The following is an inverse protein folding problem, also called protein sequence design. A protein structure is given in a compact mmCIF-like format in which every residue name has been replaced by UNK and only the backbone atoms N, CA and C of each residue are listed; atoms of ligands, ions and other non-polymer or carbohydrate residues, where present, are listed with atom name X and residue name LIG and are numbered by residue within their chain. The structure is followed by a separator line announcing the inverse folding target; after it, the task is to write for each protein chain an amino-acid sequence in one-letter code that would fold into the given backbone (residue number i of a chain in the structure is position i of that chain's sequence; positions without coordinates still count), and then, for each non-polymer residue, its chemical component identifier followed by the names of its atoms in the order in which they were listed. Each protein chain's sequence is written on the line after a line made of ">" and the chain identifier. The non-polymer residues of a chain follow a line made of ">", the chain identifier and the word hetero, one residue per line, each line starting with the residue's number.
data_IF_118701770161
#
_entry.id   IF_118701770161
#
_cell.length_a   1.000
_cell.length_b   1.000
_cell.length_c   1.000
_cell.angle_alpha   90.00
_cell.angle_beta   90.00
_cell.angle_gamma   90.00
#
_symmetry.space_group_name_H-M   'P 1'
#
loop_
_entity.id
_entity.type
_entity.pdbx_description
1 polymer ?
#
# COMPACT_ATOMS: atom_id res chain seq x y z
N UNK A 1 4.76 -28.03 -21.09
CA UNK A 1 4.15 -28.72 -22.25
C UNK A 1 2.72 -29.19 -21.83
N UNK A 2 2.03 -29.41 -22.61
CA UNK A 2 0.39 -30.13 -22.29
C UNK A 2 -0.78 -28.95 -21.88
N UNK A 3 -2.20 -29.16 -22.74
CA UNK A 3 -2.11 -30.01 -23.89
C UNK A 3 -3.83 -29.52 -24.09
N UNK A 4 -3.88 -29.01 -25.91
CA UNK A 4 -5.06 -28.36 -26.27
C UNK A 4 -6.57 -29.35 -26.11
N UNK A 5 -7.28 -28.54 -26.10
CA UNK A 5 -8.63 -29.21 -26.23
C UNK A 5 -9.35 -28.62 -27.26
N UNK A 6 -9.54 -29.06 -28.23
CA UNK A 6 -10.41 -28.91 -29.37
C UNK A 6 -12.02 -28.87 -29.20
N UNK A 7 -12.49 -28.07 -29.16
CA UNK A 7 -14.21 -28.00 -29.12
C UNK A 7 -14.79 -28.46 -30.42
N UNK A 8 -15.83 -28.99 -30.71
CA UNK A 8 -16.45 -29.64 -31.78
C UNK A 8 -17.80 -28.44 -32.16
N UNK A 9 -17.49 -27.40 -32.72
CA UNK A 9 -17.92 -26.68 -33.08
C UNK A 9 -17.32 -25.30 -33.30
N UNK A 10 -17.74 -24.79 -35.21
CA UNK A 10 -17.37 -23.56 -35.77
C UNK A 10 -18.01 -22.72 -35.26
N UNK A 11 -18.03 -21.84 -34.36
CA UNK A 11 -18.70 -20.64 -34.14
C UNK A 11 -18.06 -19.94 -33.33
N UNK A 12 -17.72 -19.04 -34.45
CA UNK A 12 -16.87 -17.51 -34.14
C UNK A 12 -17.88 -16.47 -34.76
N UNK A 13 -18.20 -15.97 -33.11
CA UNK A 13 -19.16 -14.92 -33.47
C UNK A 13 -18.61 -13.50 -33.95
N UNK A 14 -19.05 -12.75 -34.60
CA UNK A 14 -18.69 -11.65 -35.46
C UNK A 14 -19.12 -10.43 -34.79
N UNK A 15 -18.81 -10.02 -33.91
CA UNK A 15 -18.97 -8.43 -33.36
C UNK A 15 -19.01 -7.26 -33.96
N UNK A 16 -19.62 -6.24 -34.33
CA UNK A 16 -19.67 -5.44 -35.02
C UNK A 16 -20.32 -3.94 -33.98
N UNK A 17 -19.37 -3.12 -33.66
CA UNK A 17 -19.59 -1.88 -32.83
C UNK A 17 -21.14 -0.90 -33.42
N UNK A 18 -21.99 -0.74 -33.26
CA UNK A 18 -23.09 -0.21 -33.80
C UNK A 18 -23.14 1.32 -32.51
N UNK A 19 -22.65 2.21 -32.84
CA UNK A 19 -22.95 3.43 -31.93
C UNK A 19 -24.23 4.70 -32.57
N UNK A 20 -25.16 4.65 -32.28
CA UNK A 20 -25.98 5.95 -31.44
C UNK A 20 -26.69 5.98 -30.35
N UNK A 21 -26.28 7.25 -29.92
CA UNK A 21 -26.69 7.44 -28.41
C UNK A 21 -26.45 6.91 -27.29
N UNK A 22 -25.19 6.44 -27.10
CA UNK A 22 -24.83 6.86 -25.68
C UNK A 22 -24.99 5.61 -24.75
N UNK A 23 -25.47 4.35 -26.00
CA UNK A 23 -25.60 3.06 -25.04
C UNK A 23 -24.90 1.81 -25.93
N UNK A 24 -23.82 0.93 -25.43
CA UNK A 24 -23.49 0.24 -25.67
C UNK A 24 -24.40 -1.46 -25.84
N UNK A 25 -25.06 -1.34 -26.81
CA UNK A 25 -26.15 -2.84 -27.24
C UNK A 25 -25.50 -3.78 -27.89
N UNK A 26 -25.25 -5.04 -26.95
CA UNK A 26 -24.92 -6.17 -28.29
C UNK A 26 -25.77 -7.24 -28.43
N UNK A 27 -26.01 -6.89 -29.44
CA UNK A 27 -27.42 -8.08 -30.75
C UNK A 27 -26.97 -9.42 -31.07
N UNK A 28 -27.69 -10.38 -30.52
CA UNK A 28 -27.67 -11.62 -30.99
C UNK A 28 -28.44 -12.11 -32.37
N UNK A 29 -28.39 -12.23 -33.32
CA UNK A 29 -29.43 -12.46 -34.52
C UNK A 29 -29.02 -13.58 -34.63
N UNK A 30 -30.57 -14.76 -34.59
CA UNK A 30 -30.49 -16.16 -35.22
C UNK A 30 -31.59 -15.78 -36.33
N UNK A 31 -30.83 -15.96 -37.25
CA UNK A 31 -30.98 -16.73 -38.88
C UNK A 31 -31.35 -18.01 -39.14
N UNK A 32 -32.22 -18.52 -38.65
CA UNK A 32 -32.80 -19.71 -39.24
C UNK A 32 -34.15 -18.82 -39.95
N UNK A 33 -34.06 -19.73 -41.34
CA UNK A 33 -34.95 -19.53 -42.18
C UNK A 33 -35.56 -21.08 -41.81
N UNK A 34 -37.35 -21.01 -41.91
CA UNK A 34 -37.96 -21.38 -41.68
C UNK A 34 -39.48 -20.53 -41.60
N UNK A 35 -40.20 -21.42 -42.79
CA UNK A 35 -41.39 -20.47 -42.86
C UNK A 35 -42.59 -20.92 -41.90
N UNK A 36 -43.27 -19.73 -41.58
CA UNK A 36 -44.37 -19.86 -40.79
C UNK A 36 -44.47 -18.87 -39.56
N UNK A 37 -44.93 -17.79 -39.56
CA UNK A 37 -45.93 -17.00 -38.53
C UNK A 37 -44.67 -16.73 -37.23
N UNK A 38 -44.14 -15.72 -37.13
CA UNK A 38 -43.49 -14.90 -36.42
C UNK A 38 -43.90 -14.15 -35.46
N UNK A 39 -44.84 -14.56 -34.21
CA UNK A 39 -44.85 -13.38 -32.76
C UNK A 39 -43.75 -13.09 -32.28
N UNK A 40 -43.44 -12.25 -32.57
CA UNK A 40 -42.48 -11.53 -31.82
C UNK A 40 -42.95 -11.35 -30.30
N UNK A 41 -42.09 -12.42 -29.56
CA UNK A 41 -42.53 -12.55 -27.98
C UNK A 41 -41.38 -11.52 -27.42
N UNK A 42 -41.03 -10.19 -27.04
CA UNK A 42 -39.84 -9.77 -26.69
C UNK A 42 -39.69 -9.53 -25.04
N UNK A 43 -38.66 -10.47 -24.69
CA UNK A 43 -38.80 -10.83 -23.48
C UNK A 43 -37.72 -9.30 -22.70
N UNK A 44 -38.14 -8.81 -21.99
CA UNK A 44 -37.12 -7.87 -21.70
C UNK A 44 -36.43 -8.46 -20.33
N UNK A 45 -35.37 -8.96 -20.38
CA UNK A 45 -34.27 -9.44 -19.23
C UNK A 45 -33.60 -8.20 -19.09
N UNK A 46 -34.03 -7.61 -17.56
CA UNK A 46 -33.65 -6.96 -16.88
C UNK A 46 -32.15 -7.32 -16.43
N UNK A 47 -31.00 -7.54 -16.71
CA UNK A 47 -29.94 -7.38 -16.06
C UNK A 47 -29.64 -6.57 -15.18
N UNK A 48 -29.38 -7.22 -13.92
CA UNK A 48 -29.18 -6.02 -12.77
C UNK A 48 -27.60 -6.55 -12.20
N UNK A 49 -27.18 -5.58 -12.47
CA UNK A 49 -25.43 -5.72 -12.00
C UNK A 49 -25.15 -4.98 -11.24
N UNK A 50 -26.51 -5.43 -10.02
CA UNK A 50 -26.42 -4.94 -8.39
C UNK A 50 -25.26 -5.78 -7.66
N UNK A 51 -25.47 -6.92 -7.59
CA UNK A 51 -24.67 -7.35 -6.64
C UNK A 51 -23.20 -7.87 -6.73
N UNK A 52 -22.84 -7.63 -7.66
CA UNK A 52 -21.11 -7.80 -7.83
C UNK A 52 -20.65 -7.01 -7.53
N UNK A 53 -21.10 -5.46 -7.80
CA UNK A 53 -20.41 -4.25 -7.31
C UNK A 53 -20.67 -3.68 -5.69
N UNK A 54 -21.29 -4.52 -5.01
CA UNK A 54 -21.79 -4.18 -4.10
C UNK A 54 -20.66 -5.02 -2.96
N UNK A 55 -20.60 -6.46 -3.46
CA UNK A 55 -19.12 -7.16 -2.99
C UNK A 55 -18.15 -6.80 -2.99
N UNK A 56 -17.84 -6.21 -4.61
CA UNK A 56 -16.86 -5.51 -4.72
C UNK A 56 -16.35 -4.48 -3.97
N UNK A 57 -17.01 -3.73 -3.60
CA UNK A 57 -17.06 -2.44 -2.56
C UNK A 57 -16.98 -2.59 -1.34
N UNK A 58 -17.29 -3.68 -0.53
CA UNK A 58 -16.95 -4.03 0.62
C UNK A 58 -16.16 -4.93 1.08
N UNK A 59 -15.60 -6.26 0.25
CA UNK A 59 -14.53 -6.44 0.06
C UNK A 59 -13.16 -5.32 0.15
N UNK A 60 -13.20 -3.94 -0.47
CA UNK A 60 -12.35 -3.72 -0.84
C UNK A 60 -12.31 -2.75 0.41
N UNK A 61 -13.25 -2.03 1.02
CA UNK A 61 -13.12 -1.21 2.03
C UNK A 61 -12.98 -2.31 3.33
N UNK A 62 -13.15 -3.71 3.77
CA UNK A 62 -12.53 -4.36 4.26
C UNK A 62 -10.86 -4.35 4.42
N UNK A 63 -10.50 -4.57 3.44
CA UNK A 63 -9.25 -4.64 3.07
C UNK A 63 -8.74 -3.47 3.55
N UNK A 64 -8.95 -2.00 3.24
CA UNK A 64 -8.13 -0.76 4.01
C UNK A 64 -9.01 -0.87 5.14
N UNK A 65 -9.79 -1.43 5.83
CA UNK A 65 -9.66 -1.45 7.46
C UNK A 65 -8.90 -2.11 7.80
N UNK A 66 -8.43 -2.95 7.16
CA UNK A 66 -7.18 -4.30 7.28
C UNK A 66 -5.79 -4.04 7.49
N UNK A 67 -5.76 -2.89 6.60
CA UNK A 67 -4.53 -2.58 6.13
C UNK A 67 -4.09 -1.32 7.42
N UNK A 68 -4.84 -0.26 7.75
CA UNK A 68 -5.25 0.80 8.55
C UNK A 68 -5.03 0.25 10.13
N UNK A 69 -5.51 -0.85 10.31
CA UNK A 69 -5.47 -2.07 12.06
C UNK A 69 -4.05 -2.07 11.88
N UNK A 70 -3.31 -2.75 10.28
CA UNK A 70 -1.97 -3.44 10.82
C UNK A 70 -1.00 -2.10 11.06
N UNK A 71 -1.21 -0.90 10.42
CA UNK A 71 -0.60 0.28 10.34
C UNK A 71 -0.47 0.74 11.71
N UNK A 72 -1.63 0.66 12.44
CA UNK A 72 -1.76 1.53 13.73
C UNK A 72 -1.50 0.68 14.67
N UNK A 73 -1.33 -0.76 14.73
CA UNK A 73 -0.57 -1.86 15.36
C UNK A 73 0.53 -1.71 15.24
N UNK A 74 1.50 -1.53 14.05
CA UNK A 74 2.98 -1.65 14.19
C UNK A 74 3.44 -0.26 14.85
N UNK A 75 2.73 0.99 14.20
CA UNK A 75 2.93 2.54 15.31
C UNK A 75 2.65 2.20 16.16
N UNK A 76 1.67 1.55 17.23
CA UNK A 76 1.67 1.42 18.35
C UNK A 76 2.81 0.90 18.87
N UNK A 77 3.01 -0.34 18.71
CA UNK A 77 4.29 -1.08 18.85
C UNK A 77 5.53 -0.66 18.64
N UNK A 78 5.64 0.57 17.93
CA UNK A 78 6.53 1.20 17.22
C UNK A 78 7.20 2.18 18.75
N UNK A 79 6.10 3.11 19.14
CA UNK A 79 5.87 4.30 20.06
C UNK A 79 6.20 3.53 21.23
N UNK A 80 5.20 2.52 21.42
CA UNK A 80 5.86 1.79 22.64
C UNK A 80 7.00 1.18 23.47
N UNK A 81 7.67 1.20 21.89
CA UNK A 81 9.27 0.63 22.61
C UNK A 81 10.42 1.43 22.91
N UNK A 82 9.56 2.61 22.71
CA UNK A 82 10.68 4.01 23.37
C UNK A 82 9.69 4.80 24.83
N UNK A 83 8.85 4.18 24.69
CA UNK A 83 8.01 5.25 25.52
C UNK A 83 8.37 5.14 26.92
N UNK A 84 8.37 6.20 28.19
CA UNK A 84 8.86 6.11 29.13
C UNK A 84 10.25 6.50 29.48
N UNK A 85 10.80 6.69 28.00
CA UNK A 85 12.35 6.71 28.60
C UNK A 85 12.75 8.38 28.49
N UNK A 86 13.65 8.65 29.22
CA UNK A 86 13.89 10.05 29.52
C UNK A 86 14.62 10.64 28.29
N UNK A 87 14.54 12.17 28.07
CA UNK A 87 15.27 12.82 27.04
C UNK A 87 16.85 12.21 26.73
N UNK A 88 17.40 12.53 28.15
CA UNK A 88 18.93 11.97 28.04
C UNK A 88 19.06 10.20 27.15
N UNK A 89 17.89 9.50 27.78
CA UNK A 89 18.28 8.02 27.28
C UNK A 89 17.79 7.53 25.60
N UNK A 90 16.96 8.81 25.32
CA UNK A 90 16.55 8.82 24.05
C UNK A 90 17.70 9.15 23.47
N UNK A 91 18.80 10.12 23.53
CA UNK A 91 20.15 10.80 23.00
C UNK A 91 21.11 9.78 23.11
N UNK A 92 21.25 8.64 24.11
CA UNK A 92 22.29 8.13 24.27
C UNK A 92 22.40 7.02 23.08
N UNK A 93 23.42 6.86 22.62
CA UNK A 93 23.87 6.12 21.14
C UNK A 93 23.86 4.37 21.57
N UNK A 94 24.33 3.69 20.70
CA UNK A 94 24.55 2.06 21.25
C UNK A 94 22.91 1.57 20.78
N UNK A 95 22.33 1.81 20.00
CA UNK A 95 20.95 1.30 19.96
C UNK A 95 21.20 -0.08 19.02
N UNK A 96 22.00 1.04 17.60
CA UNK A 96 22.53 0.67 16.27
C UNK A 96 23.61 0.93 16.06
N UNK A 97 25.02 0.40 16.38
CA UNK A 97 26.25 1.05 16.11
C UNK A 97 25.80 1.85 16.89
N UNK A 98 26.33 3.49 16.31
CA UNK A 98 26.40 4.57 16.90
C UNK A 98 25.19 5.42 17.26
N UNK A 99 23.88 4.76 16.50
CA UNK A 99 22.70 5.37 16.31
C UNK A 99 22.03 5.06 17.66
N UNK A 100 21.38 6.38 18.68
CA UNK A 100 20.65 6.51 19.38
C UNK A 100 19.18 6.11 19.21
N UNK A 101 18.27 6.30 19.72
CA UNK A 101 16.44 6.06 19.77
C UNK A 101 16.16 6.98 19.20
N UNK A 102 16.50 8.33 19.34
CA UNK A 102 16.26 9.42 18.63
C UNK A 102 16.82 9.51 17.00
N UNK A 103 17.93 8.72 16.78
CA UNK A 103 18.22 8.29 15.05
C UNK A 103 17.55 7.32 14.50
N UNK A 104 17.24 6.21 15.57
CA UNK A 104 16.28 5.53 14.79
C UNK A 104 14.81 5.93 14.54
N UNK A 105 14.48 6.97 15.44
CA UNK A 105 13.09 7.67 14.99
C UNK A 105 13.17 8.40 13.87
N UNK A 106 14.52 9.03 13.40
CA UNK A 106 14.76 9.74 12.42
C UNK A 106 14.73 9.24 10.77
N UNK A 107 15.55 8.17 11.17
CA UNK A 107 15.55 6.79 10.24
C UNK A 107 14.06 6.40 9.79
N UNK A 108 13.21 5.95 11.12
CA UNK A 108 11.67 5.34 10.55
C UNK A 108 11.05 6.71 9.30
N UNK A 109 11.32 7.93 10.27
CA UNK A 109 10.69 8.97 10.00
C UNK A 109 11.02 9.29 8.21
N UNK A 110 12.12 8.90 7.70
CA UNK A 110 12.57 9.03 6.62
C UNK A 110 12.28 8.08 5.60
N UNK A 111 11.75 6.38 6.22
CA UNK A 111 11.12 5.86 5.20
C UNK A 111 9.65 6.10 4.55
N UNK A 112 9.36 6.93 5.86
CA UNK A 112 7.64 6.98 6.09
C UNK A 112 7.70 8.31 4.84
N UNK A 113 8.70 9.55 4.88
CA UNK A 113 8.57 10.56 4.17
C UNK A 113 8.63 9.74 2.74
N UNK A 114 9.51 8.59 2.46
CA UNK A 114 9.68 8.33 1.36
C UNK A 114 8.39 7.69 0.42
N UNK A 115 8.24 6.74 1.22
CA UNK A 115 6.35 6.13 1.18
C UNK A 115 5.86 7.92 0.64
N UNK A 116 5.09 8.72 1.49
CA UNK A 116 4.53 9.71 0.91
C UNK A 116 5.39 10.15 -0.34
N UNK A 117 6.58 10.19 -0.78
CA UNK A 117 7.09 10.89 -1.89
C UNK A 117 6.62 10.06 -2.85
N UNK A 118 6.80 8.99 -2.76
CA UNK A 118 6.33 7.85 -4.23
C UNK A 118 5.10 7.39 -4.42
N UNK A 119 4.12 6.88 -3.52
CA UNK A 119 3.33 6.62 -3.17
C UNK A 119 2.11 7.46 -4.12
N UNK A 120 1.84 8.61 -4.77
CA UNK A 120 1.42 9.12 -5.42
C UNK A 120 1.68 8.98 -7.25
N UNK A 121 2.83 8.88 -7.69
CA UNK A 121 3.92 8.37 -8.44
C UNK A 121 3.45 7.03 -8.71
N UNK A 122 2.82 6.00 -7.92
CA UNK A 122 3.05 4.57 -8.16
C UNK A 122 1.44 4.67 -8.65
N UNK A 123 0.47 5.62 -7.72
CA UNK A 123 -0.81 5.69 -8.21
C UNK A 123 -1.36 6.06 -9.41
N UNK A 124 -0.29 7.00 -10.11
CA UNK A 124 -0.10 7.51 -11.77
C UNK A 124 0.19 6.74 -12.58
N UNK A 125 0.96 5.04 -12.41
CA UNK A 125 1.33 4.33 -12.48
C UNK A 125 2.56 4.49 -13.11
N UNK A 126 3.55 5.41 -12.10
CA UNK A 126 4.87 5.85 -12.06
C UNK A 126 5.73 4.54 -11.17
N UNK A 127 6.91 4.68 -11.52
CA UNK A 127 8.06 4.11 -10.47
C UNK A 127 8.53 5.04 -10.01
N UNK A 128 9.26 5.03 -8.52
CA UNK A 128 10.31 5.21 -7.93
C UNK A 128 11.65 4.95 -8.58
N UNK A 129 12.26 6.04 -8.15
CA UNK A 129 13.99 5.98 -8.79
C UNK A 129 14.51 4.86 -8.23
N UNK A 130 15.12 4.40 -8.77
CA UNK A 130 15.75 3.56 -8.12
C UNK A 130 17.16 3.99 -7.24
N UNK A 131 17.49 3.23 -6.03
CA UNK A 131 18.68 4.25 -5.18
C UNK A 131 20.18 3.85 -5.45
N UNK A 132 20.09 2.92 -6.02
CA UNK A 132 21.23 2.40 -6.44
C UNK A 132 21.34 3.30 -8.09
N UNK A 133 20.66 3.73 -8.50
CA UNK A 133 21.17 4.76 -9.49
C UNK A 133 21.44 6.20 -9.31
N UNK A 134 20.10 6.54 -8.40
CA UNK A 134 20.16 7.82 -7.95
C UNK A 134 21.19 8.57 -6.65
N UNK A 135 21.50 7.29 -5.80
CA UNK A 135 22.35 8.19 -4.35
C UNK A 135 23.84 6.82 -4.60
N UNK A 136 23.89 5.49 -5.30
CA UNK A 136 24.92 4.71 -5.19
C UNK A 136 24.69 3.58 -4.42
N UNK A 137 23.13 3.50 -3.39
CA UNK A 137 22.84 2.39 -2.76
C UNK A 137 21.47 2.70 -1.96
N UNK A 138 20.99 1.97 -1.59
CA UNK A 138 20.26 2.08 -0.28
C UNK A 138 20.87 2.74 1.21
N UNK A 139 22.26 2.31 0.96
CA UNK A 139 23.22 2.43 2.50
C UNK A 139 23.59 3.78 2.22
N UNK A 140 23.99 4.66 0.98
CA UNK A 140 24.20 5.79 0.70
C UNK A 140 22.99 6.81 0.75
N UNK A 141 22.28 6.14 0.47
CA UNK A 141 20.44 7.05 0.96
C UNK A 141 20.82 7.41 2.60
N UNK A 142 20.63 6.05 2.91
CA UNK A 142 20.57 6.05 4.89
C UNK A 142 21.77 6.94 4.98
N UNK A 143 22.86 6.85 4.62
CA UNK A 143 24.15 7.83 5.58
C UNK A 143 23.91 9.15 4.70
N UNK A 144 23.20 9.51 3.94
CA UNK A 144 23.00 10.70 3.17
C UNK A 144 21.95 11.29 4.20
N UNK A 145 20.61 10.61 4.51
CA UNK A 145 19.52 11.12 5.13
C UNK A 145 19.51 11.05 6.83
N UNK A 146 20.05 10.33 7.14
CA UNK A 146 20.95 10.14 8.59
C UNK A 146 21.79 11.64 8.96
N UNK A 147 22.78 11.60 7.77
CA UNK A 147 23.78 12.76 8.29
C UNK A 147 23.11 14.44 8.02
N UNK A 148 21.72 14.37 7.01
CA UNK A 148 20.63 15.76 6.89
C UNK A 148 19.66 15.62 8.17
N UNK A 149 19.35 15.09 8.76
CA UNK A 149 18.85 15.06 10.13
C UNK A 149 19.58 14.91 11.52
N UNK A 150 21.07 14.75 11.32
CA UNK A 150 22.08 14.57 12.61
C UNK A 150 21.64 16.16 13.68
N UNK A 151 21.68 17.42 13.03
CA UNK A 151 21.33 18.25 13.66
C UNK A 151 19.93 18.87 14.43
N UNK A 152 18.98 17.93 14.17
CA UNK A 152 17.36 17.81 14.14
C UNK A 152 17.46 17.73 15.74
N UNK A 153 16.77 18.66 16.71
CA UNK A 153 16.43 18.60 18.50
C UNK A 153 15.84 17.32 17.98
N UNK A 154 16.09 16.68 19.42
CA UNK A 154 14.69 15.78 19.52
C UNK A 154 13.21 15.98 19.35
N UNK A 155 13.33 16.76 19.89
CA UNK A 155 11.27 17.81 19.83
C UNK A 155 10.74 17.81 18.23
N UNK A 156 11.61 18.31 17.39
CA UNK A 156 11.49 18.16 15.68
C UNK A 156 11.26 17.00 15.22
N UNK A 157 12.14 15.79 15.79
CA UNK A 157 12.34 14.59 15.47
C UNK A 157 11.01 13.60 15.82
N UNK A 158 10.63 14.19 17.02
CA UNK A 158 9.08 13.45 17.34
C UNK A 158 8.35 14.30 16.65
N UNK A 159 8.24 15.40 16.21
CA UNK A 159 7.32 16.44 15.32
C UNK A 159 7.09 15.60 13.86
N UNK A 160 8.41 15.34 13.82
CA UNK A 160 8.02 15.18 11.78
C UNK A 160 7.76 13.38 11.76
N UNK A 161 7.57 12.58 12.96
CA UNK A 161 7.66 11.35 13.08
C UNK A 161 5.74 11.34 13.24
N UNK A 162 5.40 11.73 13.96
CA UNK A 162 4.01 12.03 14.07
C UNK A 162 3.23 13.00 13.36
N UNK A 163 3.82 13.88 12.44
CA UNK A 163 2.94 14.65 11.18
C UNK A 163 2.83 13.52 9.95
N UNK A 164 4.33 13.06 10.34
CA UNK A 164 4.67 11.86 8.63
C UNK A 164 3.19 10.72 8.55
N UNK A 165 3.30 10.43 9.88
CA UNK A 165 2.63 9.10 10.14
C UNK A 165 0.93 9.44 9.79
N UNK A 166 0.63 10.38 10.33
CA UNK A 166 -0.66 11.23 10.42
C UNK A 166 -0.95 11.34 8.31
N UNK A 167 -0.02 12.39 7.99
CA UNK A 167 -0.38 11.85 6.72
C UNK A 167 0.23 10.41 5.61
N UNK A 168 0.32 9.98 6.49
CA UNK A 168 -0.01 8.07 5.90
C UNK A 168 -1.13 7.78 5.98
N UNK A 169 -1.48 7.73 6.54
CA UNK A 169 -3.13 7.37 7.41
C UNK A 169 -4.04 8.04 6.16
N UNK A 170 -3.59 9.37 6.36
CA UNK A 170 -4.68 9.88 5.00
C UNK A 170 -4.68 9.66 3.79
N UNK A 171 -3.21 9.70 3.61
CA UNK A 171 -3.38 8.69 1.48
C UNK A 171 -3.51 7.22 1.73
N UNK A 172 -3.48 6.68 2.78
CA UNK A 172 -4.20 5.13 2.92
C UNK A 172 -5.66 5.37 2.86
N UNK A 173 -6.16 6.16 3.30
CA UNK A 173 -7.58 6.56 3.42
C UNK A 173 -8.31 7.15 2.20
N UNK A 174 -7.49 7.72 1.36
CA UNK A 174 -8.25 7.77 0.12
C UNK A 174 -7.89 7.20 -0.73
N UNK A 175 -6.79 6.51 -0.92
CA UNK A 175 -5.99 5.44 -2.07
C UNK A 175 -7.43 4.88 -2.72
N UNK A 176 -7.14 4.71 -3.81
CA UNK A 176 -8.22 3.82 -4.75
C UNK A 176 -8.28 2.33 -3.90
N UNK A 177 -9.01 1.37 -4.13
CA UNK A 177 -9.70 0.53 -2.82
C UNK A 177 -8.81 -1.13 -3.69
N UNK A 178 -9.07 -0.90 -4.98
CA UNK A 178 -7.97 -1.67 -5.80
C UNK A 178 -6.39 -1.43 -5.50
N UNK A 179 -6.35 -0.91 -4.94
CA UNK A 179 -4.66 -0.87 -5.26
C UNK A 179 -4.04 -0.93 -3.71
N UNK A 180 -5.56 -1.27 -2.73
CA UNK A 180 -4.94 -1.72 -1.40
C UNK A 180 -5.00 -3.03 -1.31
N UNK A 181 -5.21 -3.81 -2.57
CA UNK A 181 -4.99 -5.55 -2.62
C UNK A 181 -3.41 -5.58 -2.15
N UNK A 182 -3.25 -7.44 -1.60
CA UNK A 182 -1.81 -7.40 -1.37
C UNK A 182 -1.03 -7.28 -2.02
N UNK A 183 -0.89 -7.52 -3.28
CA UNK A 183 0.29 -7.94 -4.78
C UNK A 183 -0.17 -6.11 -5.36
N UNK A 184 -0.38 -5.12 -5.02
CA UNK A 184 -0.12 -4.07 -5.66
C UNK A 184 1.37 -3.07 -5.38
N UNK A 185 1.71 -2.56 -6.18
CA UNK A 185 3.01 -1.55 -5.98
C UNK A 185 2.52 -0.89 -4.61
N UNK A 186 1.61 -0.15 -4.69
CA UNK A 186 1.53 0.78 -3.76
C UNK A 186 0.93 -0.11 -1.98
N UNK A 187 1.01 -0.82 -1.91
CA UNK A 187 0.74 -1.92 -0.79
C UNK A 187 2.16 -2.61 -0.59
N UNK A 188 2.66 -2.89 -1.33
CA UNK A 188 4.24 -3.21 -1.06
C UNK A 188 5.16 -1.95 -1.08
N UNK A 189 5.33 -0.89 -1.50
CA UNK A 189 5.81 0.13 -0.91
C UNK A 189 5.30 0.30 0.12
N UNK A 190 4.59 0.55 0.46
CA UNK A 190 3.62 0.89 2.08
C UNK A 190 3.90 -0.20 2.94
N UNK A 191 4.28 -1.78 2.83
CA UNK A 191 4.54 -2.45 3.69
C UNK A 191 6.25 -2.14 3.57
N UNK A 192 7.29 -2.44 2.96
CA UNK A 192 8.45 -2.12 3.30
C UNK A 192 8.97 -0.92 3.85
N UNK A 193 8.30 0.45 3.90
CA UNK A 193 8.81 1.52 4.61
C UNK A 193 8.04 1.73 5.50
N UNK A 194 6.92 1.21 6.14
CA UNK A 194 6.09 1.85 7.65
C UNK A 194 5.99 -0.02 8.04
N UNK A 195 4.76 -0.26 7.93
CA UNK A 195 4.60 -1.83 9.31
C UNK A 195 5.38 -2.66 8.94
N UNK A 196 5.67 -2.94 8.05
CA UNK A 196 6.77 -4.04 7.65
C UNK A 196 7.77 -3.88 8.18
N UNK A 197 8.43 -2.39 8.58
CA UNK A 197 9.66 -1.62 8.55
C UNK A 197 9.72 -1.79 10.54
N UNK A 198 8.89 -1.10 10.80
CA UNK A 198 8.37 -0.37 12.41
C UNK A 198 8.92 -1.75 13.36
N UNK A 199 8.51 -3.30 13.42
CA UNK A 199 9.09 -3.98 13.99
C UNK A 199 10.56 -3.94 14.29
N UNK A 200 11.47 -3.96 13.04
CA UNK A 200 12.56 -4.57 13.21
C UNK A 200 13.68 -3.11 14.51
N UNK A 201 12.99 -2.51 13.78
CA UNK A 201 13.50 -0.60 14.71
C UNK A 201 12.91 -0.83 16.22
N UNK A 202 11.50 -1.11 16.74
CA UNK A 202 11.55 -1.33 17.15
C UNK A 202 11.94 -2.31 18.41
N UNK A 203 12.44 -3.44 17.72
CA UNK A 203 12.94 -4.91 18.77
C UNK A 203 14.17 -4.09 18.45
N UNK A 204 14.95 -3.56 17.65
CA UNK A 204 16.34 -3.13 18.20
C UNK A 204 16.49 -2.16 19.46
N UNK A 205 15.06 -1.34 19.45
CA UNK A 205 15.14 -0.27 20.82
C UNK A 205 15.11 -1.34 22.07
N UNK A 206 14.06 -2.54 22.18
CA UNK A 206 13.54 -3.21 22.99
C UNK A 206 14.94 -3.64 23.73
N UNK A 207 15.56 -4.66 22.60
CA UNK A 207 16.99 -5.21 23.30
C UNK A 207 17.74 -4.06 23.80
N UNK A 208 18.34 -3.23 23.09
CA UNK A 208 19.14 -2.12 23.73
C UNK A 208 18.82 -1.42 24.88
N UNK A 209 17.65 -1.48 25.49
CA UNK A 209 16.46 -1.61 26.79
C UNK A 209 17.23 -2.09 27.61
N UNK A 210 16.98 -3.51 27.27
CA UNK A 210 17.04 -5.16 27.89
C UNK A 210 18.53 -4.91 28.27
N UNK A 211 19.77 -4.59 27.99
CA UNK A 211 20.89 -3.93 28.08
C UNK A 211 21.24 -3.11 29.19
N UNK A 212 20.33 -1.90 28.81
CA UNK A 212 20.68 -0.97 29.43
C UNK A 212 19.56 -0.40 30.87
N UNK A 213 18.35 -1.44 30.81
CA UNK A 213 18.03 -1.05 32.27
C UNK A 213 18.30 -0.77 33.33
N UNK A 214 17.49 -0.49 34.45
CA UNK A 214 18.35 0.02 35.76
C UNK A 214 19.38 -0.58 36.18
N UNK A 215 20.39 -0.13 36.32
CA UNK A 215 22.05 -0.49 36.80
C UNK A 215 21.25 -0.70 38.18
N UNK A 216 21.46 -2.61 38.83
CA UNK A 216 20.80 -2.21 40.17
C UNK A 216 22.08 -1.89 40.63
N UNK A 217 22.14 -0.87 41.46
CA UNK A 217 23.36 0.00 42.02
C UNK A 217 23.20 -0.54 43.41
#
# INVERSE_FOLDING_TARGET
>A
MNRIFVSPSGWSPRFQPFSTGGESRLYCTDERRGAGSTRRTIFLVRVIPLIAATRESEVTNVDRRRLLERLDKAWVAFKASYAGLSEAELLEPGVTGDWSVRDIIAHVTTWDEEALTHLPSILDGGKPPRYSVTYGGIDAFNALMTKRKESLPLAEVLRQLDDTHRRLVEVIDRAPADQLARETRFRRRLRLDTYGHYPNHATAIRRWRDRHGPRKT
#
